data_IF_556768888922
#
_entry.id   IF_556768888922
#
_cell.length_a   1.000
_cell.length_b   1.000
_cell.length_c   1.000
_cell.angle_alpha   90.00
_cell.angle_beta   90.00
_cell.angle_gamma   90.00
#
_symmetry.space_group_name_H-M   'P 1'
#
loop_
_entity.id
_entity.type
_entity.pdbx_description
1 polymer ?
#
# COMPACT_ATOMS: atom_id res chain seq x y z
N UNK A 1 -8.25 -19.07 -15.71
CA UNK A 1 -9.39 -18.01 -15.31
C UNK A 1 -9.96 -17.74 -13.92
N UNK A 2 -10.23 -19.32 -13.23
CA UNK A 2 -10.62 -19.07 -11.67
C UNK A 2 -9.71 -18.44 -10.96
N UNK A 3 -8.12 -18.65 -10.95
CA UNK A 3 -7.30 -18.16 -10.03
C UNK A 3 -7.03 -16.48 -10.58
N UNK A 4 -7.67 -16.46 -11.59
CA UNK A 4 -7.15 -14.75 -11.97
C UNK A 4 -8.84 -13.91 -11.30
N UNK A 5 -10.26 -14.70 -11.17
CA UNK A 5 -10.65 -14.10 -10.43
C UNK A 5 -10.92 -14.17 -9.37
N UNK A 6 -10.34 -15.11 -8.49
CA UNK A 6 -10.13 -14.95 -7.40
C UNK A 6 -9.38 -14.00 -6.52
N UNK A 7 -8.54 -13.70 -7.56
CA UNK A 7 -7.01 -13.39 -7.32
C UNK A 7 -7.90 -11.51 -7.08
N UNK A 8 -8.90 -11.56 -8.33
CA UNK A 8 -9.41 -9.84 -8.44
C UNK A 8 -9.84 -9.61 -6.91
N UNK A 9 -10.69 -10.66 -6.52
CA UNK A 9 -12.16 -10.52 -5.37
C UNK A 9 -11.15 -10.11 -4.46
N UNK A 10 -10.08 -10.94 -4.47
CA UNK A 10 -9.49 -11.29 -2.84
C UNK A 10 -8.54 -10.03 -3.04
N UNK A 11 -7.61 -9.01 -4.04
CA UNK A 11 -7.18 -7.79 -4.27
C UNK A 11 -8.05 -6.45 -4.07
N UNK A 12 -9.23 -6.35 -4.53
CA UNK A 12 -10.08 -5.78 -4.31
C UNK A 12 -10.73 -5.97 -2.92
N UNK A 13 -11.05 -6.72 -2.46
CA UNK A 13 -11.63 -6.95 -0.95
C UNK A 13 -10.51 -6.03 0.21
N UNK A 14 -9.19 -6.54 -0.38
CA UNK A 14 -8.03 -5.94 0.67
C UNK A 14 -7.96 -4.72 0.56
N UNK A 15 -8.16 -4.22 -0.92
CA UNK A 15 -7.99 -2.42 -1.02
C UNK A 15 -8.93 -1.89 -0.03
N UNK A 16 -9.86 -2.13 -0.09
CA UNK A 16 -11.61 -1.84 0.74
C UNK A 16 -11.01 -1.64 1.94
N UNK A 17 -10.16 -2.65 2.85
CA UNK A 17 -10.09 -3.43 4.09
C UNK A 17 -8.93 -2.45 4.37
N UNK A 18 -7.53 -2.29 3.21
CA UNK A 18 -7.01 -1.62 3.44
C UNK A 18 -6.73 0.01 3.66
N UNK A 19 -7.70 0.63 3.17
CA UNK A 19 -8.36 1.12 2.83
C UNK A 19 -9.28 2.22 4.39
N UNK A 20 -9.93 1.34 4.93
CA UNK A 20 -10.85 1.72 6.42
C UNK A 20 -9.68 1.72 7.72
N UNK A 21 -8.84 0.92 7.59
CA UNK A 21 -7.82 0.15 8.15
C UNK A 21 -6.35 1.44 8.02
N UNK A 22 -6.33 2.64 7.08
CA UNK A 22 -5.93 3.27 6.55
C UNK A 22 -6.32 4.79 7.97
N UNK A 23 -8.05 4.89 7.47
CA UNK A 23 -8.34 5.70 8.31
C UNK A 23 -8.40 5.92 9.81
N UNK A 24 -8.23 4.40 10.07
CA UNK A 24 -8.30 4.08 11.48
C UNK A 24 -6.94 4.01 12.06
N UNK A 25 -6.36 4.16 11.35
CA UNK A 25 -4.14 4.24 11.57
C UNK A 25 -4.17 5.77 11.60
N UNK A 26 -4.37 6.57 11.09
CA UNK A 26 -4.93 8.10 10.65
C UNK A 26 -5.19 8.63 12.37
N UNK A 27 -6.57 8.21 12.50
CA UNK A 27 -7.09 8.25 13.26
C UNK A 27 -6.62 8.16 14.78
N UNK A 28 -6.13 6.76 14.79
CA UNK A 28 -4.93 6.35 16.15
C UNK A 28 -3.75 7.69 16.13
N UNK A 29 -3.50 7.80 15.21
CA UNK A 29 -2.01 8.53 14.74
C UNK A 29 -2.39 10.07 15.68
N UNK A 30 -3.88 10.62 14.89
CA UNK A 30 -4.29 11.83 15.68
C UNK A 30 -4.42 11.79 16.97
N UNK A 31 -5.18 10.61 17.73
CA UNK A 31 -5.42 10.86 18.95
C UNK A 31 -4.45 10.38 19.75
N UNK A 32 -2.92 10.08 19.30
CA UNK A 32 -1.50 9.88 20.07
C UNK A 32 -2.15 8.13 20.59
N UNK A 33 -2.44 7.67 19.90
CA UNK A 33 -2.66 6.14 20.49
C UNK A 33 -1.23 5.07 19.46
N UNK A 34 -0.15 5.36 20.12
CA UNK A 34 1.16 4.74 19.46
C UNK A 34 0.72 3.63 18.88
N UNK A 35 0.66 2.56 20.37
CA UNK A 35 0.60 0.95 20.06
C UNK A 35 0.27 0.60 19.20
N UNK A 36 -1.54 0.75 19.11
CA UNK A 36 -2.24 0.15 18.26
C UNK A 36 -2.27 1.08 16.45
N UNK A 37 -1.49 2.04 16.26
CA UNK A 37 -1.10 3.19 15.31
C UNK A 37 -0.33 1.72 13.98
N UNK A 38 0.72 1.75 15.41
CA UNK A 38 2.33 1.11 15.02
C UNK A 38 1.40 -0.63 14.41
N UNK A 39 0.96 -0.97 14.93
CA UNK A 39 0.52 -2.39 14.78
C UNK A 39 -0.32 -2.77 13.49
N UNK A 40 -1.64 -1.45 13.62
CA UNK A 40 -1.98 -1.72 12.26
C UNK A 40 -1.30 -1.13 10.94
N UNK A 41 -0.54 -0.23 11.03
CA UNK A 41 0.78 -0.04 10.09
C UNK A 41 2.01 -0.86 9.69
N UNK A 42 1.89 -1.61 10.71
CA UNK A 42 2.78 -3.27 11.17
C UNK A 42 2.07 -3.97 10.00
N UNK A 43 0.74 -4.34 10.14
CA UNK A 43 -0.08 -5.01 9.42
C UNK A 43 -0.30 -4.65 7.96
N UNK A 44 -0.54 -3.62 7.90
CA UNK A 44 -0.62 -2.81 6.08
C UNK A 44 0.62 -2.88 5.38
N UNK A 45 1.38 -3.05 5.86
CA UNK A 45 2.58 -2.57 5.35
C UNK A 45 3.07 -3.85 4.78
N UNK A 46 2.86 -5.02 5.74
CA UNK A 46 3.26 -6.60 5.28
C UNK A 46 2.31 -6.82 4.56
N UNK A 47 0.79 -6.45 4.83
CA UNK A 47 -0.07 -6.74 3.78
C UNK A 47 0.06 -6.25 1.97
N UNK A 48 1.10 -4.96 2.26
CA UNK A 48 0.53 -4.24 0.93
C UNK A 48 2.06 -5.21 -0.15
N UNK A 49 2.92 -5.56 1.10
CA UNK A 49 4.11 -6.45 0.58
C UNK A 49 3.71 -7.63 -0.02
N UNK A 50 2.63 -8.36 0.75
CA UNK A 50 2.42 -9.58 -0.14
C UNK A 50 1.68 -9.38 -1.12
N UNK A 51 0.26 -8.63 -1.41
CA UNK A 51 0.05 -8.22 -2.57
C UNK A 51 0.97 -7.87 -3.63
N UNK A 52 1.79 -6.98 -3.70
CA UNK A 52 2.52 -6.68 -4.67
C UNK A 52 3.55 -7.89 -5.02
N UNK A 53 4.03 -8.61 -4.14
CA UNK A 53 4.55 -10.35 -4.53
C UNK A 53 3.74 -11.33 -5.51
N UNK A 54 2.39 -11.13 -4.76
CA UNK A 54 1.58 -12.06 -5.03
C UNK A 54 0.66 -10.91 -6.73
N UNK A 55 0.89 -10.13 -6.91
CA UNK A 55 0.59 -9.32 -8.33
C UNK A 55 1.81 -9.74 -9.38
N UNK A 56 3.27 -9.75 -9.14
CA UNK A 56 4.34 -9.97 -9.76
C UNK A 56 4.22 -11.52 -9.64
N UNK A 57 3.91 -12.26 -8.97
CA UNK A 57 3.54 -13.74 -9.51
C UNK A 57 2.71 -14.25 -10.16
N UNK A 58 1.58 -13.16 -10.13
CA UNK A 58 0.62 -13.53 -11.19
C UNK A 58 0.78 -13.08 -12.19
N UNK A 59 0.86 -11.98 -12.80
CA UNK A 59 1.97 -11.52 -14.01
C UNK A 59 3.00 -12.52 -14.70
N UNK A 60 3.60 -13.02 -13.79
CA UNK A 60 5.02 -13.74 -14.19
C UNK A 60 4.48 -15.00 -14.85
N UNK A 61 3.79 -15.91 -13.88
CA UNK A 61 3.43 -17.18 -14.01
C UNK A 61 2.06 -17.45 -14.28
N UNK A 62 1.04 -16.98 -14.12
CA UNK A 62 -0.03 -17.11 -14.01
C UNK A 62 -0.81 -16.42 -15.15
N UNK A 63 -0.09 -16.52 -16.30
CA UNK A 63 -0.24 -15.98 -17.86
C UNK A 63 -1.78 -15.40 -18.03
N UNK A 64 -1.44 -14.19 -18.67
CA UNK A 64 -2.62 -12.80 -19.30
C UNK A 64 -3.17 -12.27 -17.87
N UNK A 65 -2.31 -11.30 -17.35
CA UNK A 65 -3.23 -9.91 -16.96
C UNK A 65 -3.53 -9.43 -18.50
N UNK A 66 -4.44 -9.66 -19.18
CA UNK A 66 -4.78 -9.10 -20.13
C UNK A 66 -4.12 -8.20 -20.80
N UNK A 67 -3.20 -7.86 -21.84
CA UNK A 67 -1.93 -6.73 -21.93
C UNK A 67 -3.47 -5.75 -21.95
N UNK A 68 -3.40 -4.43 -20.91
CA UNK A 68 -4.63 -3.32 -21.05
C UNK A 68 -4.18 -2.90 -22.31
N UNK A 69 -5.25 -2.41 -22.80
CA UNK A 69 -5.02 -1.44 -24.10
C UNK A 69 -3.67 -0.60 -23.84
N UNK A 70 -3.10 -0.43 -24.85
CA UNK A 70 -1.82 0.56 -24.80
C UNK A 70 -1.83 1.50 -24.37
N UNK A 71 -3.29 2.42 -24.84
CA UNK A 71 -3.68 3.99 -23.94
C UNK A 71 -3.54 3.98 -22.70
N UNK A 72 -3.92 2.43 -21.58
CA UNK A 72 -3.53 2.75 -20.03
C UNK A 72 -2.52 2.52 -19.72
N UNK A 73 -1.17 1.97 -20.71
CA UNK A 73 0.39 1.68 -20.21
C UNK A 73 0.68 2.84 -19.28
N UNK A 74 0.49 3.85 -19.67
CA UNK A 74 1.02 5.37 -18.71
C UNK A 74 0.28 5.46 -17.65
N UNK A 75 -0.40 5.15 -17.62
CA UNK A 75 -1.75 5.36 -16.48
C UNK A 75 -1.17 3.91 -15.64
N UNK A 76 -1.22 2.83 -16.16
CA UNK A 76 -0.51 1.85 -15.16
C UNK A 76 0.68 2.01 -14.93
N UNK A 77 1.71 2.20 -15.57
CA UNK A 77 2.99 2.71 -15.09
C UNK A 77 2.89 3.85 -14.23
N UNK A 78 2.31 4.97 -14.11
CA UNK A 78 2.36 5.75 -13.12
C UNK A 78 1.35 5.41 -12.11
N UNK A 79 0.28 5.11 -11.84
CA UNK A 79 -0.05 4.21 -10.72
C UNK A 79 0.76 3.70 -9.64
N UNK A 80 1.50 2.69 -10.73
CA UNK A 80 2.80 1.48 -9.61
C UNK A 80 3.60 2.14 -9.17
N UNK A 81 4.30 3.28 -9.90
CA UNK A 81 5.33 4.12 -9.18
C UNK A 81 4.57 4.61 -8.48
N UNK A 82 3.63 5.36 -8.12
CA UNK A 82 3.03 6.12 -7.16
C UNK A 82 2.84 5.88 -6.10
N UNK A 83 2.60 3.49 -6.45
CA UNK A 83 2.15 3.17 -4.99
C UNK A 83 3.40 2.39 -4.56
N UNK A 84 4.87 2.68 -5.13
CA UNK A 84 5.77 2.02 -4.61
C UNK A 84 6.15 3.25 -3.36
N UNK A 85 5.61 4.48 -3.71
CA UNK A 85 6.43 5.93 -2.83
C UNK A 85 5.77 5.55 -1.49
N UNK A 86 4.63 5.05 -1.23
CA UNK A 86 4.15 4.91 -0.04
C UNK A 86 4.63 3.55 0.91
N UNK A 87 5.02 2.67 -0.05
CA UNK A 87 5.07 1.41 0.10
C UNK A 87 6.52 1.20 0.81
N UNK A 88 7.61 1.94 0.32
CA UNK A 88 9.00 2.07 0.85
C UNK A 88 8.70 3.26 2.06
N UNK A 89 7.99 4.06 2.10
CA UNK A 89 8.17 4.97 2.75
C UNK A 89 7.62 4.66 4.09
N UNK A 90 6.30 3.71 4.42
CA UNK A 90 5.97 3.59 5.56
C UNK A 90 6.86 1.64 5.92
N UNK A 91 7.59 1.14 4.81
CA UNK A 91 8.49 0.38 5.16
C UNK A 91 9.54 1.18 6.26
N UNK A 92 9.89 2.28 5.97
CA UNK A 92 11.13 2.95 6.49
C UNK A 92 10.48 3.56 7.64
N UNK A 93 9.28 4.08 7.96
CA UNK A 93 8.78 4.38 9.03
C UNK A 93 8.08 3.30 9.92
N UNK A 94 8.13 2.00 9.31
CA UNK A 94 7.78 1.21 10.58
C UNK A 94 8.90 0.51 11.10
N UNK A 95 9.78 -0.05 10.46
CA UNK A 95 11.53 -0.10 10.59
C UNK A 95 12.04 1.16 11.67
N UNK A 96 12.13 2.55 11.42
CA UNK A 96 12.47 3.30 12.57
C UNK A 96 11.84 3.38 13.69
N UNK A 97 10.63 2.84 13.28
CA UNK A 97 9.44 2.58 14.79
C UNK A 97 10.38 1.26 15.37
N UNK A 98 10.44 0.40 14.46
CA UNK A 98 10.86 -0.94 15.35
C UNK A 98 12.47 -0.77 16.08
N UNK A 99 13.32 0.28 15.15
CA UNK A 99 14.67 0.10 15.71
C UNK A 99 14.87 1.41 16.95
N UNK A 100 13.45 2.16 16.94
CA UNK A 100 13.64 3.49 17.73
C UNK A 100 15.10 3.42 19.22
N UNK A 101 15.75 4.51 18.74
CA UNK A 101 17.11 4.87 19.84
C UNK A 101 17.84 4.04 19.19
N UNK A 102 18.46 3.74 18.50
CA UNK A 102 19.56 2.55 17.98
C UNK A 102 20.31 3.20 16.33
N UNK A 103 19.76 4.12 16.24
CA UNK A 103 20.99 4.64 15.14
C UNK A 103 20.14 6.08 14.42
N UNK A 104 20.86 7.04 13.82
CA UNK A 104 20.15 8.13 13.06
C UNK A 104 19.18 8.08 12.37
N UNK A 105 19.67 6.85 11.43
CA UNK A 105 17.98 6.23 10.93
C UNK A 105 16.62 6.60 10.93
N UNK A 106 16.56 6.00 12.33
CA UNK A 106 15.48 5.87 13.71
C UNK A 106 14.93 7.00 13.60
N UNK A 107 15.78 7.93 14.92
CA UNK A 107 15.69 9.29 14.58
C UNK A 107 15.29 10.10 13.83
N UNK A 108 15.94 10.36 12.78
CA UNK A 108 15.15 11.34 11.29
C UNK A 108 13.41 10.29 11.16
N UNK A 109 13.26 9.44 10.82
CA UNK A 109 11.97 8.94 10.59
C UNK A 109 11.28 8.87 11.58
N UNK A 110 11.52 9.08 12.88
CA UNK A 110 10.66 9.11 14.16
C UNK A 110 10.32 10.46 14.09
N UNK A 111 10.98 11.46 14.35
CA UNK A 111 11.11 12.98 14.46
C UNK A 111 10.10 13.24 12.75
N UNK A 112 9.87 13.01 12.11
CA UNK A 112 9.65 13.36 10.60
C UNK A 112 8.06 12.37 10.47
N UNK A 113 7.73 11.50 11.48
CA UNK A 113 6.75 10.69 11.05
C UNK A 113 5.47 11.04 11.21
N UNK A 114 5.42 11.91 11.43
CA UNK A 114 3.54 12.92 11.15
C UNK A 114 3.99 14.05 9.58
N UNK A 115 5.04 14.13 9.38
CA UNK A 115 5.20 14.94 7.90
C UNK A 115 4.75 14.16 6.86
N UNK A 116 5.49 12.71 7.17
CA UNK A 116 5.76 11.66 5.91
C UNK A 116 4.18 10.62 5.77
N UNK A 117 3.77 10.75 7.09
CA UNK A 117 2.36 10.16 7.65
C UNK A 117 1.19 11.10 6.35
N UNK A 118 1.22 12.28 6.48
CA UNK A 118 0.50 13.19 6.08
C UNK A 118 0.33 12.84 4.32
N UNK A 119 1.77 13.03 3.91
CA UNK A 119 1.86 12.47 2.75
C UNK A 119 1.38 11.34 2.40
N UNK A 120 1.96 10.65 2.53
CA UNK A 120 1.78 8.72 2.56
C UNK A 120 0.11 8.70 2.29
N UNK A 121 -0.45 9.04 2.97
CA UNK A 121 -1.40 8.83 3.55
C UNK A 121 -2.54 9.05 1.95
N UNK A 122 -2.25 10.33 1.57
CA UNK A 122 -3.12 10.91 0.67
C UNK A 122 -2.39 10.27 -0.78
N UNK A 123 -1.19 9.51 -0.97
CA UNK A 123 -0.96 8.80 -1.92
C UNK A 123 -1.04 7.52 -2.25
N UNK A 124 -1.23 7.19 -1.47
CA UNK A 124 -1.72 5.94 -0.67
C UNK A 124 -3.73 5.57 -0.51
N UNK A 125 -4.48 6.52 -0.65
CA UNK A 125 -5.86 6.50 -0.79
C UNK A 125 -5.61 6.62 -2.39
N UNK A 126 -5.09 7.37 -3.13
CA UNK A 126 -5.63 7.73 -3.93
C UNK A 126 -4.48 6.61 -5.38
N UNK A 127 -3.63 5.43 -4.61
CA UNK A 127 -3.51 4.23 -5.18
C UNK A 127 -4.62 3.51 -4.95
N UNK A 128 -4.70 3.38 -3.97
CA UNK A 128 -5.78 2.04 -3.56
C UNK A 128 -7.38 2.57 -4.31
N UNK A 129 -7.95 3.97 -4.34
CA UNK A 129 -8.71 4.09 -5.56
C UNK A 129 -8.64 3.66 -6.96
N UNK A 130 -7.14 4.17 -7.25
CA UNK A 130 -6.90 3.71 -8.68
C UNK A 130 -7.13 2.11 -8.90
N UNK A 131 -6.69 1.44 -8.06
CA UNK A 131 -6.65 -0.61 -7.74
C UNK A 131 -8.42 -0.75 -7.95
N UNK A 132 -8.98 0.27 -7.15
CA UNK A 132 -10.08 -0.42 -7.22
C UNK A 132 -10.97 0.19 -8.75
N UNK A 133 -10.60 1.29 -9.48
CA UNK A 133 -10.92 2.03 -11.03
C UNK A 133 -10.23 0.82 -11.60
N UNK A 134 -9.21 0.14 -11.45
CA UNK A 134 -8.38 -0.91 -12.64
C UNK A 134 -9.54 -2.12 -12.43
N UNK A 135 -9.72 -2.59 -11.16
CA UNK A 135 -10.11 -3.83 -11.66
C UNK A 135 -11.94 -3.73 -11.50
N UNK A 136 -12.58 -2.76 -12.01
CA UNK A 136 -13.88 -2.80 -12.33
C UNK A 136 -13.63 -2.26 -13.67
N UNK A 137 -12.87 -1.07 -14.05
CA UNK A 137 -13.25 -0.22 -15.61
C UNK A 137 -12.07 -1.25 -16.28
N UNK A 138 -10.82 -1.62 -16.23
CA UNK A 138 -9.96 -1.95 -16.85
C UNK A 138 -9.56 -3.87 -16.93
N UNK A 139 -10.76 -4.07 -16.66
CA UNK A 139 -10.74 -5.48 -16.93
C UNK A 139 -10.77 -6.21 -18.18
#
# INVERSE_FOLDING_TARGET
MAAMSMFLIISTAWAVIALALLIVAWWLASVGRIVPHRNIMILLTVGAWVFILNYIFVQRYGGEFGSFPREYVPWMALHGSLGLVPLIGATCLVVGRLMAGRNKFSTHFNRHHKAYGRTFILVWFFTHLGGIFNAIFLR
#
